data_IF_692532513704
#
_entry.id   IF_692532513704
#
_cell.length_a   1.000
_cell.length_b   1.000
_cell.length_c   1.000
_cell.angle_alpha   90.00
_cell.angle_beta   90.00
_cell.angle_gamma   90.00
#
_symmetry.space_group_name_H-M   'P 1'
#
loop_
_entity.id
_entity.type
_entity.pdbx_description
1 polymer ?
#
# COMPACT_ATOMS: atom_id res chain seq x y z
N UNK A 1 -0.34 -0.71 -8.37
CA UNK A 1 -0.71 -1.89 -8.01
C UNK A 1 -2.07 -2.38 -8.74
N UNK A 2 -1.74 -3.73 -9.12
CA UNK A 2 -2.96 -4.35 -10.28
C UNK A 2 -4.02 -4.88 -9.77
N UNK A 3 -3.86 -4.82 -8.05
CA UNK A 3 -5.33 -5.39 -6.86
C UNK A 3 -5.97 -4.13 -6.43
N UNK A 4 -5.26 -3.12 -6.83
CA UNK A 4 -5.77 -2.15 -5.64
C UNK A 4 -5.35 -2.27 -4.14
N UNK A 5 -4.16 -2.76 -3.76
CA UNK A 5 -3.92 -2.85 -2.34
C UNK A 5 -4.45 -3.99 -1.41
N UNK A 6 -5.67 -5.09 -2.01
CA UNK A 6 -6.61 -5.40 -1.54
C UNK A 6 -5.97 -6.57 -0.73
N UNK A 7 -6.00 -6.85 0.44
CA UNK A 7 -6.00 -7.87 1.30
C UNK A 7 -6.58 -9.15 1.57
N UNK A 8 -7.45 -9.89 0.09
CA UNK A 8 -8.01 -10.57 0.73
C UNK A 8 -7.42 -12.33 0.36
N UNK A 9 -8.22 -12.93 0.11
CA UNK A 9 -7.81 -14.72 0.93
C UNK A 9 -7.51 -15.39 -0.62
N UNK A 10 -7.58 -14.50 -1.64
CA UNK A 10 -6.83 -14.64 -3.31
C UNK A 10 -5.81 -14.15 -3.37
N UNK A 11 -5.39 -13.43 -2.32
CA UNK A 11 -3.99 -12.70 -2.46
C UNK A 11 -3.13 -13.22 -1.11
N UNK A 12 -3.47 -13.70 -0.38
CA UNK A 12 -3.01 -14.73 0.87
C UNK A 12 -1.91 -15.25 0.25
N UNK A 13 -0.84 -15.21 0.95
CA UNK A 13 0.76 -16.04 0.89
C UNK A 13 0.29 -17.57 1.89
N UNK A 14 0.66 -18.84 1.12
CA UNK A 14 0.42 -19.58 1.70
C UNK A 14 2.06 -20.46 2.64
N UNK A 15 1.99 -20.92 3.54
CA UNK A 15 3.57 -21.24 3.76
C UNK A 15 3.42 -22.95 3.67
N UNK A 16 4.40 -23.12 2.21
CA UNK A 16 4.68 -24.75 2.49
C UNK A 16 5.73 -24.78 3.11
N UNK A 17 5.60 -26.25 4.48
CA UNK A 17 6.19 -26.67 4.97
C UNK A 17 7.30 -27.18 4.65
N UNK A 18 7.29 -27.52 3.36
CA UNK A 18 8.46 -29.03 3.02
C UNK A 18 8.99 -28.03 2.61
N UNK A 19 8.88 -27.17 1.70
CA UNK A 19 10.31 -26.09 1.49
C UNK A 19 10.85 -24.87 2.11
N UNK A 20 10.02 -24.77 3.40
CA UNK A 20 9.95 -23.65 4.03
C UNK A 20 10.03 -22.04 3.33
N UNK A 21 9.22 -22.39 2.77
CA UNK A 21 8.42 -20.61 1.75
C UNK A 21 7.36 -20.55 1.73
N UNK A 22 6.78 -19.28 1.54
CA UNK A 22 5.30 -18.65 1.42
C UNK A 22 4.98 -19.05 -0.47
N UNK A 23 4.18 -19.64 -0.54
CA UNK A 23 4.57 -19.61 -1.64
C UNK A 23 2.60 -19.63 -2.73
N UNK A 24 2.16 -18.48 -3.76
CA UNK A 24 1.14 -18.71 -4.22
C UNK A 24 0.86 -18.12 -5.59
N UNK A 25 -0.35 -19.03 -6.36
CA UNK A 25 -0.46 -18.78 -7.70
C UNK A 25 -1.31 -17.35 -7.72
N UNK A 26 -1.04 -16.80 -8.34
CA UNK A 26 -2.23 -15.60 -8.61
C UNK A 26 -2.10 -14.82 -10.11
N UNK A 27 -3.03 -15.32 -10.74
CA UNK A 27 -3.52 -14.84 -12.05
C UNK A 27 -3.16 -13.15 -12.49
N UNK A 28 -1.99 -13.10 -13.16
CA UNK A 28 -2.57 -11.37 -13.40
C UNK A 28 -1.92 -11.45 -15.01
N UNK A 29 -2.54 -10.15 -15.27
CA UNK A 29 -2.78 -9.94 -16.84
C UNK A 29 -1.11 -9.62 -17.73
N UNK A 30 -0.49 -10.01 -18.23
CA UNK A 30 0.45 -9.78 -19.30
C UNK A 30 1.36 -8.59 -19.40
N UNK A 31 2.62 -7.94 -18.47
CA UNK A 31 2.94 -6.23 -19.23
C UNK A 31 3.42 -6.66 -17.42
N UNK A 32 4.35 -5.34 -17.78
CA UNK A 32 5.14 -4.97 -16.33
C UNK A 32 4.20 -4.57 -15.32
N UNK A 33 4.28 -5.31 -14.21
CA UNK A 33 3.73 -5.53 -12.86
C UNK A 33 4.65 -5.15 -11.28
N UNK A 34 4.42 -4.23 -11.03
CA UNK A 34 4.88 -4.17 -9.31
C UNK A 34 3.92 -4.75 -8.50
N UNK A 35 4.64 -4.99 -7.38
CA UNK A 35 4.14 -6.30 -5.95
C UNK A 35 4.83 -6.20 -5.18
N UNK A 36 4.64 -6.01 -4.16
CA UNK A 36 5.16 -5.59 -2.70
C UNK A 36 4.63 -7.04 -2.00
N UNK A 37 5.26 -7.35 -0.63
CA UNK A 37 4.80 -8.28 0.09
C UNK A 37 4.64 -6.92 1.03
N UNK A 38 3.29 -7.51 1.79
CA UNK A 38 2.70 -6.88 3.09
C UNK A 38 2.20 -7.83 4.17
N UNK A 39 2.70 -7.45 6.13
CA UNK A 39 1.99 -8.06 6.45
C UNK A 39 1.25 -7.67 7.26
N UNK A 40 -0.08 -8.73 7.26
CA UNK A 40 -1.37 -8.01 8.05
C UNK A 40 -1.91 -8.67 9.31
N UNK A 41 -2.64 -8.40 10.16
CA UNK A 41 -2.72 -9.46 11.06
C UNK A 41 -4.51 -10.07 10.36
N UNK A 42 -5.50 -10.57 11.44
CA UNK A 42 -6.46 -11.72 10.93
C UNK A 42 -7.73 -10.56 10.75
N UNK A 43 -7.72 -9.15 11.27
CA UNK A 43 -8.42 -7.76 10.36
C UNK A 43 -8.31 -7.17 9.57
N UNK A 44 -7.09 -7.55 8.94
CA UNK A 44 -6.51 -7.23 7.59
C UNK A 44 -5.83 -5.48 7.96
N UNK A 45 -5.40 -5.45 9.03
CA UNK A 45 -4.72 -4.11 9.83
C UNK A 45 -3.30 -4.42 9.46
N UNK A 46 -2.37 -3.66 8.68
CA UNK A 46 -1.03 -3.75 7.72
C UNK A 46 -0.19 -3.10 9.14
N UNK A 47 0.78 -4.10 9.37
CA UNK A 47 2.12 -4.11 10.08
C UNK A 47 2.94 -3.49 9.62
N UNK A 48 2.99 -1.82 9.85
CA UNK A 48 4.38 -1.23 8.90
C UNK A 48 5.30 -1.08 9.63
N UNK A 49 5.45 -1.10 10.70
CA UNK A 49 6.77 -1.47 11.37
C UNK A 49 7.36 -2.75 11.29
N UNK A 50 7.04 -3.66 10.90
CA UNK A 50 7.61 -4.82 11.13
C UNK A 50 7.41 -5.20 9.55
N UNK A 51 7.76 -4.45 8.07
CA UNK A 51 7.66 -4.70 6.67
C UNK A 51 8.29 -5.95 6.35
N UNK A 52 8.47 -6.98 6.03
CA UNK A 52 9.27 -7.92 5.63
C UNK A 52 10.42 -7.07 4.25
N UNK A 53 10.32 -5.97 3.75
CA UNK A 53 10.42 -5.42 2.72
C UNK A 53 11.33 -4.59 3.13
N UNK A 54 11.37 -4.04 4.62
CA UNK A 54 12.26 -3.40 5.46
C UNK A 54 11.82 -1.76 5.38
N UNK A 55 12.05 -1.16 6.33
CA UNK A 55 11.56 0.49 5.99
C UNK A 55 12.82 1.24 5.75
N UNK A 56 13.53 2.15 4.59
CA UNK A 56 14.29 2.25 4.39
C UNK A 56 13.85 3.78 4.11
N UNK A 57 14.26 5.09 4.86
CA UNK A 57 13.95 6.16 4.18
C UNK A 57 14.16 6.64 3.39
N UNK A 58 15.78 6.10 2.58
CA UNK A 58 15.59 6.92 0.87
C UNK A 58 15.13 6.39 0.15
N UNK A 59 13.91 4.77 0.64
CA UNK A 59 13.28 4.69 -0.32
C UNK A 59 12.22 6.14 -1.52
N UNK A 60 12.11 6.25 -2.88
CA UNK A 60 11.24 6.52 -3.59
C UNK A 60 10.00 6.11 -3.34
N UNK A 61 9.43 7.31 -2.53
CA UNK A 61 8.37 7.34 -2.41
C UNK A 61 6.84 8.43 -2.86
N UNK A 62 5.97 8.27 -2.98
CA UNK A 62 5.18 9.61 -4.11
C UNK A 62 3.97 9.74 -2.86
N UNK A 63 4.29 10.84 -2.10
CA UNK A 63 2.89 11.29 -1.41
C UNK A 63 1.82 11.80 -1.69
N UNK A 64 0.76 11.85 -1.80
CA UNK A 64 -0.25 12.62 -2.23
C UNK A 64 -1.18 13.36 -1.02
N UNK A 65 -1.40 14.22 -0.86
CA UNK A 65 -1.65 15.53 0.10
C UNK A 65 -3.76 15.90 -1.02
N UNK A 66 -4.48 15.38 -0.04
CA UNK A 66 -5.66 15.81 0.02
C UNK A 66 -6.08 17.01 0.93
N UNK A 67 -6.43 18.13 0.43
CA UNK A 67 -7.15 18.73 1.56
C UNK A 67 -8.66 19.09 1.44
N UNK A 68 -9.16 18.53 2.39
CA UNK A 68 -10.94 18.44 2.75
C UNK A 68 -11.14 19.45 3.33
N UNK A 69 -12.66 20.15 3.02
CA UNK A 69 -12.90 21.22 3.81
C UNK A 69 -14.40 21.09 3.94
N UNK A 70 -15.59 21.70 4.83
CA UNK A 70 -16.31 21.76 4.70
C UNK A 70 -17.03 22.86 5.33
N UNK A 71 -18.02 23.83 5.14
CA UNK A 71 -18.29 24.91 5.94
C UNK A 71 -19.65 24.25 6.91
N UNK A 72 -19.48 25.52 7.92
CA UNK A 72 -20.92 25.39 8.85
C UNK A 72 -22.11 25.04 7.91
N UNK A 73 -23.07 23.68 7.71
CA UNK A 73 -24.48 24.04 6.47
C UNK A 73 -24.05 23.22 5.57
N UNK A 74 -22.96 23.01 5.57
CA UNK A 74 -22.76 22.15 4.02
C UNK A 74 -23.08 20.74 4.23
N UNK A 75 -23.60 19.79 3.39
CA UNK A 75 -24.30 18.31 3.16
C UNK A 75 -22.43 17.54 2.69
N UNK A 76 -21.66 17.74 2.66
CA UNK A 76 -20.57 17.18 2.05
C UNK A 76 -19.37 18.03 1.89
N UNK A 77 -18.04 16.73 2.36
CA UNK A 77 -16.74 17.33 2.31
C UNK A 77 -16.29 17.73 1.03
N UNK A 78 -15.91 18.96 0.62
CA UNK A 78 -14.80 19.12 -0.93
C UNK A 78 -13.49 18.95 -0.60
N UNK A 79 -13.44 18.64 -1.77
CA UNK A 79 -11.82 18.28 -1.55
C UNK A 79 -11.48 20.42 -2.72
N UNK A 80 -10.83 20.86 -1.71
CA UNK A 80 -10.18 22.45 -2.85
C UNK A 80 -8.69 21.96 -2.45
N UNK A 81 -7.76 21.19 -2.15
CA UNK A 81 -6.55 21.49 -2.81
C UNK A 81 -6.03 19.62 -3.23
N UNK A 82 -5.22 19.88 -3.51
CA UNK A 82 -4.09 18.06 -4.08
C UNK A 82 -2.88 19.25 -3.70
N UNK A 83 -1.88 18.64 -3.12
CA UNK A 83 -0.60 18.76 -3.48
C UNK A 83 0.41 16.86 -3.60
N UNK A 84 1.30 16.80 -4.33
CA UNK A 84 1.87 15.80 -4.48
C UNK A 84 3.47 15.87 -3.84
N UNK A 85 4.17 15.51 -3.04
CA UNK A 85 5.77 15.57 -2.98
C UNK A 85 6.33 14.01 -3.00
N UNK A 86 7.29 14.23 -3.05
CA UNK A 86 8.62 12.98 -3.66
C UNK A 86 9.72 12.74 -2.42
N UNK A 87 9.57 11.80 -1.83
CA UNK A 87 10.91 11.42 -1.16
C UNK A 87 12.16 11.70 -1.55
N UNK A 88 11.95 12.03 -3.20
CA UNK A 88 13.37 12.32 -3.64
C UNK A 88 14.18 13.76 -3.00
N UNK A 89 13.21 14.50 -2.91
CA UNK A 89 13.22 15.93 -2.77
C UNK A 89 13.25 16.14 -0.80
N UNK A 90 13.96 15.27 -0.54
CA UNK A 90 13.80 15.51 1.14
C UNK A 90 14.48 16.53 1.38
N UNK A 91 14.56 17.60 2.28
CA UNK A 91 15.32 17.81 3.13
C UNK A 91 15.09 18.14 4.65
N UNK A 92 16.60 17.79 5.49
CA UNK A 92 16.59 17.27 6.50
C UNK A 92 16.64 18.57 7.26
#
# INVERSE_FOLDING_TARGET
>A
MFNNFALNAENKMDYNKEKAIYEKAIMIKQGFTNFQYTIADAKGVVDEENNLDGNFWQTENNYSILVYYRENGQRYDRIIGKGIATSVDIIN
#
